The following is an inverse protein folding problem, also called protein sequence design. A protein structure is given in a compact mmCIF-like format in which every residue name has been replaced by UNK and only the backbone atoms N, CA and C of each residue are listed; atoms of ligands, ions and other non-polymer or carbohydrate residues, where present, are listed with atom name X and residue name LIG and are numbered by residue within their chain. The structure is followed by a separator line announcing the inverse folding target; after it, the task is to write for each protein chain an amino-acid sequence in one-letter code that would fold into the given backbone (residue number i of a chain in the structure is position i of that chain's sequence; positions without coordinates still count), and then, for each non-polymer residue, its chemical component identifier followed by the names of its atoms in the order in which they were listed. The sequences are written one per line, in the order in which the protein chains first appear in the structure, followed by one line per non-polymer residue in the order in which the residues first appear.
data_IF_054631052428
#
_entry.id   IF_054631052428
#
_cell.length_a   1.000
_cell.length_b   1.000
_cell.length_c   1.000
_cell.angle_alpha   90.00
_cell.angle_beta   90.00
_cell.angle_gamma   90.00
#
_symmetry.space_group_name_H-M   'P 1'
#
loop_
_entity.id
_entity.type
_entity.pdbx_description
1 polymer ?
#
# COMPACT_ATOMS: atom_id res chain seq x y z
N UNK A 1 7.70 -6.43 -18.22
CA UNK A 1 8.43 -6.23 -16.63
C UNK A 1 7.09 -7.17 -15.86
N UNK A 2 7.29 -7.54 -15.07
CA UNK A 2 6.71 -7.99 -14.02
C UNK A 2 6.34 -7.21 -12.65
N UNK A 3 5.46 -6.84 -12.10
CA UNK A 3 5.02 -5.99 -10.76
C UNK A 3 4.62 -7.13 -9.95
N UNK A 4 5.01 -6.95 -8.89
CA UNK A 4 4.71 -7.91 -7.90
C UNK A 4 3.55 -7.10 -6.77
N UNK A 5 2.95 -8.34 -6.10
CA UNK A 5 1.54 -7.87 -5.61
C UNK A 5 2.00 -8.93 -4.40
N UNK A 6 1.32 -8.37 -3.17
CA UNK A 6 0.99 -9.17 -1.71
C UNK A 6 -0.71 -8.93 -1.36
N UNK A 7 -1.21 -10.30 -1.10
CA UNK A 7 -2.21 -10.16 -0.29
C UNK A 7 -2.54 -10.42 1.37
N UNK A 8 -3.15 -9.77 2.14
CA UNK A 8 -2.87 -9.96 3.19
C UNK A 8 -3.89 -9.87 4.01
N UNK A 9 -4.35 -10.41 5.42
CA UNK A 9 -5.45 -10.04 6.11
C UNK A 9 -4.90 -10.15 7.66
N UNK A 10 -6.10 -10.32 8.82
CA UNK A 10 -5.77 -10.81 10.07
C UNK A 10 -5.16 -11.80 10.45
N UNK A 11 -4.72 -12.86 9.66
CA UNK A 11 -4.20 -13.72 9.44
C UNK A 11 -2.20 -13.80 9.58
N UNK A 12 -2.40 -12.56 9.52
CA UNK A 12 -0.63 -12.34 9.76
C UNK A 12 -0.31 -11.00 10.43
N UNK A 13 -1.30 -10.75 11.97
CA UNK A 13 -1.57 -10.02 12.55
C UNK A 13 -0.43 -8.63 12.38
N UNK A 14 0.66 -8.42 13.09
CA UNK A 14 1.11 -7.43 13.53
C UNK A 14 2.69 -7.22 12.59
N UNK A 15 2.15 -7.86 10.87
CA UNK A 15 3.25 -8.10 10.47
C UNK A 15 3.33 -6.06 9.91
N UNK A 16 5.19 -5.87 9.30
CA UNK A 16 5.47 -4.50 8.83
C UNK A 16 4.92 -5.01 7.54
N UNK A 17 3.44 -3.97 7.06
CA UNK A 17 3.21 -3.71 5.96
C UNK A 17 3.79 -2.93 4.77
N UNK A 18 4.75 -1.75 6.02
CA UNK A 18 5.72 -1.23 4.69
C UNK A 18 6.63 -1.75 4.27
N UNK A 19 7.17 -2.94 5.48
CA UNK A 19 7.98 -3.47 5.07
C UNK A 19 7.85 -4.83 3.64
N UNK A 20 6.81 -5.07 3.42
CA UNK A 20 5.79 -5.71 1.71
C UNK A 20 6.88 -4.65 0.87
N UNK A 21 6.38 -3.51 0.95
CA UNK A 21 6.85 -2.81 -0.39
C UNK A 21 7.91 -2.22 -0.60
N UNK A 22 9.02 -2.10 0.96
CA UNK A 22 9.95 -2.10 1.18
C UNK A 22 11.05 -3.00 0.38
N UNK A 23 10.28 -4.41 0.75
CA UNK A 23 10.68 -5.37 -0.20
C UNK A 23 10.90 -5.88 -1.89
N UNK A 24 9.96 -4.98 -2.12
CA UNK A 24 9.92 -4.76 -3.95
C UNK A 24 8.04 -4.93 -4.43
N UNK A 25 7.43 -5.06 -3.87
CA UNK A 25 6.05 -5.50 -3.91
C UNK A 25 5.23 -4.07 -4.26
N UNK A 26 4.92 -3.86 -5.16
CA UNK A 26 4.74 -2.20 -5.60
C UNK A 26 3.08 -2.42 -4.87
N UNK A 27 2.45 -3.08 -5.28
CA UNK A 27 1.00 -3.18 -4.36
C UNK A 27 0.85 -4.46 -2.72
N UNK A 28 -0.01 -3.72 -2.57
CA UNK A 28 -0.52 -4.38 -0.93
C UNK A 28 -1.61 -4.33 -0.70
N UNK A 29 -2.43 -5.84 -1.23
CA UNK A 29 -4.13 -5.75 -1.44
C UNK A 29 -4.52 -6.51 0.12
N UNK A 30 -5.02 -5.62 0.70
CA UNK A 30 -5.49 -6.05 2.41
C UNK A 30 -6.92 -6.39 2.57
N UNK A 31 -7.47 -7.74 3.16
CA UNK A 31 -8.68 -7.97 3.78
C UNK A 31 -9.51 -6.29 4.36
N UNK A 32 -10.14 -6.36 4.03
CA UNK A 32 -11.07 -5.30 4.48
C UNK A 32 -12.33 -6.15 4.91
N UNK A 33 -13.15 -6.33 4.66
CA UNK A 33 -14.72 -7.25 5.05
C UNK A 33 -15.05 -8.15 4.52
N UNK A 34 -15.56 -9.27 5.28
CA UNK A 34 -16.09 -10.51 4.41
C UNK A 34 -17.68 -10.47 4.99
N UNK A 35 -18.26 -11.13 4.19
CA UNK A 35 -19.80 -11.06 4.20
C UNK A 35 -20.50 -10.04 4.82
N UNK A 36 -21.54 -10.09 5.44
CA UNK A 36 -22.56 -9.03 6.12
C UNK A 36 -21.85 -8.27 7.28
N UNK A 37 -20.97 -8.75 7.62
CA UNK A 37 -20.97 -8.65 9.57
C UNK A 37 -19.20 -8.58 9.70
N UNK A 38 -18.61 -9.11 9.24
CA UNK A 38 -16.97 -9.28 9.70
C UNK A 38 -16.30 -8.61 8.82
N UNK A 39 -15.66 -7.63 10.00
CA UNK A 39 -14.39 -6.38 9.24
C UNK A 39 -12.88 -6.78 9.91
N UNK A 40 -12.22 -6.62 9.64
CA UNK A 40 -10.58 -6.93 9.40
C UNK A 40 -10.28 -6.25 10.46
N UNK A 41 -9.73 -6.54 11.49
CA UNK A 41 -9.17 -5.76 12.64
C UNK A 41 -7.77 -4.90 12.31
N UNK A 42 -7.14 -5.79 11.80
CA UNK A 42 -5.76 -4.91 11.19
C UNK A 42 -5.99 -3.71 9.83
N UNK A 43 -6.82 -3.72 8.88
CA UNK A 43 -7.17 -3.59 7.78
C UNK A 43 -6.75 -1.93 7.99
N UNK A 44 -7.30 -1.31 9.41
CA UNK A 44 -6.57 0.33 9.56
C UNK A 44 -5.42 0.57 10.12
N UNK A 45 -4.52 -0.43 10.75
CA UNK A 45 -3.13 -0.35 10.80
C UNK A 45 -2.51 -0.62 9.11
N UNK A 46 -2.92 -1.66 8.36
CA UNK A 46 -1.92 -1.65 7.49
C UNK A 46 -1.87 -0.94 6.42
N UNK A 47 -3.78 -0.09 5.89
CA UNK A 47 -3.14 0.62 4.98
C UNK A 47 -1.78 2.25 5.03
N UNK A 48 -2.52 2.56 6.14
CA UNK A 48 -1.68 3.49 6.32
C UNK A 48 -0.35 3.48 6.31
N UNK A 49 0.94 1.93 6.68
CA UNK A 49 1.62 1.58 6.29
C UNK A 49 1.89 1.68 4.71
N UNK A 50 1.35 0.91 4.28
CA UNK A 50 1.16 0.99 2.85
C UNK A 50 1.71 2.09 1.87
N UNK A 51 0.59 3.03 2.48
CA UNK A 51 0.41 4.35 1.65
C UNK A 51 2.11 5.46 1.68
N UNK A 52 2.21 5.42 3.55
CA UNK A 52 3.68 5.77 4.26
C UNK A 52 4.47 5.20 3.11
N UNK A 53 4.75 4.11 3.29
CA UNK A 53 5.50 3.36 1.90
C UNK A 53 5.75 4.11 0.73
N UNK A 54 4.89 4.40 0.15
CA UNK A 54 4.75 4.69 -1.51
C UNK A 54 3.99 3.42 -1.84
N UNK A 55 3.78 2.65 -1.28
CA UNK A 55 2.75 1.45 -2.09
C UNK A 55 1.62 1.78 -2.58
N UNK A 56 1.12 0.70 -3.81
CA UNK A 56 -0.21 1.13 -3.80
C UNK A 56 -1.12 0.26 -3.05
N UNK A 57 -1.79 0.68 -2.52
CA UNK A 57 -2.99 0.05 -1.33
C UNK A 57 -4.11 -0.66 -2.47
N UNK A 58 -4.34 -1.88 -1.65
CA UNK A 58 -5.72 -2.22 -1.77
C UNK A 58 -6.60 -2.89 -1.04
N UNK A 59 -7.89 -3.17 -1.31
CA UNK A 59 -8.52 -3.67 -0.56
C UNK A 59 -9.05 -4.83 -1.33
N UNK A 60 -9.65 -5.88 -0.35
CA UNK A 60 -10.65 -7.02 -0.80
C UNK A 60 -11.42 -7.14 -0.02
N UNK A 61 -12.81 -7.87 -0.60
CA UNK A 61 -14.27 -7.81 0.37
C UNK A 61 -13.88 -10.03 -0.19
N UNK A 62 -14.40 -9.85 0.94
CA UNK A 62 -14.85 -11.75 0.97
C UNK A 62 -16.10 -12.48 1.03
N UNK A 63 -16.72 -12.53 -0.56
CA UNK A 63 -18.08 -12.78 -0.41
C UNK A 63 -18.71 -13.79 -0.20
N UNK A 64 -19.72 -13.29 1.03
CA UNK A 64 -20.13 -14.50 1.46
C UNK A 64 -21.88 -14.29 0.44
N UNK A 65 -22.96 -15.78 1.02
CA UNK A 65 -24.21 -15.47 0.34
C UNK A 65 -24.44 -14.79 1.10
N UNK A 66 -26.18 -13.74 0.62
CA UNK A 66 -26.66 -13.21 1.21
C UNK A 66 -27.05 -11.46 0.63
N UNK A 67 -26.97 -10.85 0.70
CA UNK A 67 -27.15 -9.49 -0.03
C UNK A 67 -25.53 -8.83 -0.60
N UNK A 68 -25.50 -9.28 -1.72
CA UNK A 68 -24.34 -8.83 -2.30
C UNK A 68 -23.89 -7.18 -2.55
N UNK A 69 -25.85 -6.76 -2.68
CA UNK A 69 -25.29 -5.24 -2.34
C UNK A 69 -25.20 -4.10 -1.30
N UNK A 70 -25.60 -4.82 -0.22
CA UNK A 70 -25.02 -4.44 1.51
C UNK A 70 -23.76 -5.06 1.43
N UNK A 71 -23.45 -6.11 0.85
CA UNK A 71 -21.84 -6.40 1.24
C UNK A 71 -20.94 -5.28 0.14
N UNK A 72 -21.38 -4.88 -0.68
CA UNK A 72 -20.36 -3.71 -1.48
C UNK A 72 -20.55 -2.46 -1.14
N UNK A 73 -21.72 -1.96 -0.52
CA UNK A 73 -21.65 -0.81 0.34
C UNK A 73 -20.73 -1.11 1.77
N UNK A 74 -20.66 -2.12 2.55
CA UNK A 74 -20.25 -2.25 3.56
C UNK A 74 -18.49 -2.04 3.81
N UNK A 75 -18.11 -2.74 2.37
CA UNK A 75 -17.07 -2.42 1.73
C UNK A 75 -16.29 -1.17 0.83
N UNK A 76 -17.31 -0.83 0.39
CA UNK A 76 -16.70 0.73 0.06
C UNK A 76 -16.89 1.88 1.23
N UNK A 77 -17.95 1.60 2.23
CA UNK A 77 -17.59 2.38 3.57
C UNK A 77 -16.22 2.52 4.28
N UNK A 78 -16.01 1.33 3.92
CA UNK A 78 -14.52 0.63 4.69
C UNK A 78 -13.45 1.49 3.97
N UNK A 79 -13.55 1.61 2.63
CA UNK A 79 -12.37 2.26 1.94
C UNK A 79 -12.58 3.73 1.87
N UNK A 80 -13.47 4.47 2.05
CA UNK A 80 -13.81 5.99 2.17
C UNK A 80 -13.73 6.32 3.67
N UNK A 81 -13.66 5.58 4.73
CA UNK A 81 -12.43 6.31 5.75
C UNK A 81 -11.43 6.19 5.99
N UNK A 82 -10.45 5.73 4.45
CA UNK A 82 -9.34 6.12 4.18
C UNK A 82 -8.74 6.60 2.69
N UNK A 83 -10.17 7.65 2.35
CA UNK A 83 -10.29 8.09 0.97
C UNK A 83 -10.61 7.95 -0.07
N UNK A 84 -11.06 6.39 -0.27
CA UNK A 84 -11.99 6.06 -1.09
C UNK A 84 -10.92 5.17 -2.03
N UNK A 85 -12.12 4.67 -3.28
CA UNK A 85 -10.81 3.76 -3.77
C UNK A 85 -10.13 4.43 -4.95
N UNK A 86 -10.67 5.69 -5.64
CA UNK A 86 -9.30 6.49 -6.06
C UNK A 86 -7.92 6.07 -5.59
N UNK A 87 -6.70 5.47 -6.69
CA UNK A 87 -5.75 4.91 -6.18
C UNK A 87 -5.57 3.64 -5.85
N UNK A 88 -6.57 2.80 -5.58
CA UNK A 88 -6.34 2.10 -5.01
C UNK A 88 -6.91 0.50 -5.87
N UNK A 89 -6.06 -1.30 -5.69
CA UNK A 89 -6.49 -1.97 -6.02
C UNK A 89 -8.22 -2.47 -5.16
N UNK A 90 -8.79 -2.70 -6.23
CA UNK A 90 -9.91 -3.26 -5.56
C UNK A 90 -10.29 -4.79 -5.65
N UNK A 91 -10.50 -5.59 -5.42
CA UNK A 91 -10.85 -6.67 -5.46
C UNK A 91 -12.27 -7.48 -4.83
N UNK A 92 -12.77 -8.52 -5.76
CA UNK A 92 -14.17 -9.17 -4.97
C UNK A 92 -13.39 -10.21 -4.82
N UNK A 93 -12.96 -11.43 -3.67
CA UNK A 93 -12.75 -12.24 -3.66
C UNK A 93 -13.92 -13.39 -3.49
N UNK A 94 -13.80 -14.40 -4.47
CA UNK A 94 -15.09 -15.22 -4.68
C UNK A 94 -14.72 -16.93 -4.70
N UNK A 95 -14.35 -17.05 -3.48
CA UNK A 95 -13.90 -18.47 -3.39
C UNK A 95 -15.10 -19.12 -2.19
N UNK A 96 -16.11 -18.82 -1.96
CA UNK A 96 -16.72 -19.38 -0.77
C UNK A 96 -18.17 -19.57 -1.06
N UNK A 97 -19.06 -19.62 -0.38
CA UNK A 97 -20.84 -19.44 -0.62
C UNK A 97 -21.69 -18.64 -1.37
N UNK A 98 -20.98 -17.17 -1.83
CA UNK A 98 -21.45 -16.01 -2.33
C UNK A 98 -21.41 -16.66 -3.72
N UNK A 99 -22.58 -16.73 -4.57
CA UNK A 99 -22.98 -17.04 -5.82
C UNK A 99 -22.91 -15.96 -7.36
N UNK A 100 -22.79 -16.24 -8.23
CA UNK A 100 -23.38 -15.47 -9.25
C UNK A 100 -24.45 -14.56 -9.50
N UNK A 101 -25.68 -14.30 -8.25
CA UNK A 101 -26.44 -13.46 -8.04
C UNK A 101 -25.77 -12.10 -6.79
N UNK A 102 -25.03 -12.78 -5.83
CA UNK A 102 -24.76 -12.17 -5.27
C UNK A 102 -22.97 -11.03 -5.91
N UNK A 103 -22.44 -11.70 -6.54
CA UNK A 103 -21.46 -10.84 -7.63
C UNK A 103 -22.08 -10.11 -8.45
N UNK A 104 -23.19 -10.27 -9.25
CA UNK A 104 -23.91 -9.25 -9.54
C UNK A 104 -24.67 -8.20 -9.75
N UNK A 105 -24.88 -8.34 -7.59
CA UNK A 105 -25.63 -7.22 -6.81
C UNK A 105 -24.57 -5.96 -6.15
N UNK A 106 -23.84 -6.98 -5.95
CA UNK A 106 -22.20 -6.33 -5.79
C UNK A 106 -21.70 -5.51 -6.13
N UNK A 107 -21.34 -5.93 -7.81
CA UNK A 107 -21.16 -5.32 -9.12
C UNK A 107 -22.15 -4.21 -9.50
N UNK A 108 -23.54 -3.96 -9.25
CA UNK A 108 -24.50 -3.55 -9.76
C UNK A 108 -23.61 -1.95 -8.88
N UNK A 109 -24.17 -2.25 -7.43
CA UNK A 109 -24.18 -1.54 -6.04
C UNK A 109 -22.34 -0.43 -6.31
N UNK A 110 -21.76 -1.25 -6.44
CA UNK A 110 -20.35 -0.86 -6.33
C UNK A 110 -20.43 0.03 -7.68
N UNK A 111 -20.26 -0.13 -8.65
CA UNK A 111 -20.40 0.70 -10.43
C UNK A 111 -21.52 1.65 -10.12
N UNK A 112 -22.33 1.69 -9.30
CA UNK A 112 -23.34 2.80 -8.96
C UNK A 112 -22.74 3.75 -8.26
N UNK A 113 -21.94 3.11 -7.20
CA UNK A 113 -21.57 4.31 -5.95
C UNK A 113 -20.24 4.70 -6.37
N UNK A 114 -18.99 4.04 -7.24
CA UNK A 114 -18.19 4.93 -7.38
C UNK A 114 -17.84 5.02 -8.66
N UNK A 115 -18.80 5.29 -9.92
CA UNK A 115 -18.65 5.15 -11.05
C UNK A 115 -18.27 4.52 -11.85
N UNK A 116 -18.12 3.41 -11.88
CA UNK A 116 -17.12 2.42 -12.42
C UNK A 116 -16.16 2.09 -12.27
N UNK A 117 -15.47 2.22 -10.86
CA UNK A 117 -14.04 1.75 -10.28
C UNK A 117 -13.90 0.41 -10.62
N UNK A 118 -12.65 0.37 -11.14
CA UNK A 118 -11.94 -1.24 -11.84
C UNK A 118 -12.48 -2.25 -10.29
N UNK A 119 -12.72 -3.83 -10.77
CA UNK A 119 -12.72 -4.27 -9.55
C UNK A 119 -12.25 -5.52 -10.40
N UNK A 120 -11.24 -6.25 -9.81
CA UNK A 120 -10.85 -7.64 -9.66
C UNK A 120 -11.70 -8.73 -9.11
N UNK A 121 -12.28 -9.59 -10.07
CA UNK A 121 -12.59 -10.86 -9.73
C UNK A 121 -11.47 -11.80 -9.29
N UNK A 122 -11.43 -12.41 -7.73
CA UNK A 122 -10.65 -12.96 -7.46
C UNK A 122 -11.34 -14.57 -7.24
N UNK A 123 -10.99 -15.85 -7.64
CA UNK A 123 -11.43 -17.01 -7.89
C UNK A 123 -9.76 -17.84 -8.29
N UNK A 124 -9.89 -19.34 -8.52
CA UNK A 124 -9.37 -20.03 -9.17
C UNK A 124 -10.40 -21.00 -9.60
N UNK A 125 -9.95 -21.90 -10.82
CA UNK A 125 -10.67 -23.26 -11.64
C UNK A 125 -11.46 -23.82 -10.41
N UNK A 126 -10.37 -24.16 -9.52
CA UNK A 126 -11.24 -25.42 -8.85
C UNK A 126 -12.57 -24.79 -7.84
N UNK A 127 -12.50 -23.28 -7.75
CA UNK A 127 -14.29 -23.13 -7.02
C UNK A 127 -15.18 -22.73 -8.16
N UNK A 128 -14.71 -21.83 -9.69
CA UNK A 128 -15.76 -21.50 -10.45
C UNK A 128 -16.53 -22.15 -10.82
N UNK A 129 -16.12 -23.46 -11.83
CA UNK A 129 -17.14 -23.83 -12.22
C UNK A 129 -18.13 -24.54 -11.41
N UNK A 130 -17.74 -25.19 -10.37
CA UNK A 130 -18.88 -26.19 -9.76
C UNK A 130 -19.58 -25.49 -9.18
N UNK A 131 -19.08 -24.20 -8.45
CA UNK A 131 -19.84 -23.25 -7.71
C UNK A 131 -20.97 -22.11 -8.37
N UNK A 132 -20.32 -22.00 -9.68
CA UNK A 132 -21.04 -20.79 -10.66
C UNK A 132 -21.70 -21.46 -11.22
N UNK A 133 -21.87 -22.79 -11.98
CA UNK A 133 -22.06 -23.65 -12.69
C UNK A 133 -21.88 -22.77 -14.27
N UNK A 134 -20.20 -22.74 -14.68
CA UNK A 134 -19.57 -22.17 -15.43
C UNK A 134 -20.00 -20.45 -16.06
N UNK A 135 -20.21 -19.85 -14.73
CA UNK A 135 -21.09 -18.31 -15.09
C UNK A 135 -19.82 -17.68 -15.88
N UNK A 136 -20.41 -16.97 -16.95
CA UNK A 136 -19.60 -15.97 -17.70
C UNK A 136 -19.39 -14.98 -16.76
N UNK A 137 -18.06 -15.40 -15.75
CA UNK A 137 -17.49 -13.87 -15.24
C UNK A 137 -17.18 -12.68 -15.60
N UNK A 138 -16.60 -12.91 -16.90
CA UNK A 138 -15.97 -11.92 -17.71
C UNK A 138 -17.01 -10.69 -18.43
N UNK A 139 -18.79 -11.27 -18.20
CA UNK A 139 -19.48 -10.19 -18.56
C UNK A 139 -19.71 -9.18 -17.21
N UNK A 140 -19.12 -9.49 -16.24
CA UNK A 140 -19.55 -8.29 -14.63
C UNK A 140 -17.98 -7.44 -14.78
N UNK A 141 -16.66 -8.06 -14.73
CA UNK A 141 -15.34 -7.24 -15.36
C UNK A 141 -14.51 -8.03 -16.05
N UNK A 142 -13.67 -7.75 -16.70
CA UNK A 142 -12.69 -8.01 -17.56
C UNK A 142 -11.62 -8.51 -16.66
N UNK A 143 -11.59 -7.94 -15.59
CA UNK A 143 -10.21 -8.09 -14.59
C UNK A 143 -9.93 -9.68 -13.63
N UNK A 144 -9.46 -10.11 -13.98
CA UNK A 144 -9.76 -11.75 -13.22
C UNK A 144 -8.06 -12.02 -12.56
N UNK A 145 -8.24 -12.09 -11.51
CA UNK A 145 -6.88 -12.44 -10.00
C UNK A 145 -7.16 -13.63 -10.27
N UNK A 146 -6.50 -15.11 -10.84
CA UNK A 146 -6.63 -15.65 -10.83
C UNK A 146 -5.60 -16.63 -9.63
N UNK A 147 -5.84 -17.88 -8.94
CA UNK A 147 -5.14 -18.48 -8.29
C UNK A 147 -4.89 -19.37 -8.91
N UNK A 148 -3.48 -19.93 -8.75
CA UNK A 148 -2.85 -21.25 -9.62
C UNK A 148 -1.56 -20.86 -9.08
N UNK A 149 -1.40 -22.13 -7.54
CA UNK A 149 -0.29 -22.40 -7.16
C UNK A 149 1.01 -23.25 -7.46
N UNK A 150 2.06 -22.73 -7.49
CA UNK A 150 3.36 -24.07 -7.73
C UNK A 150 3.72 -24.73 -5.78
N UNK A 151 3.74 -25.73 -6.20
CA UNK A 151 4.61 -26.21 -5.00
C UNK A 151 5.76 -25.47 -4.46
N UNK A 152 5.93 -25.48 -3.24
CA UNK A 152 7.53 -24.98 -2.23
C UNK A 152 6.63 -23.36 -1.44
N UNK A 153 7.85 -23.19 -0.77
CA UNK A 153 8.29 -22.03 -0.28
C UNK A 153 9.58 -21.08 -0.54
N UNK A 154 9.31 -19.89 -0.50
CA UNK A 154 10.88 -19.39 -0.80
C UNK A 154 10.10 -17.35 -1.06
N UNK A 155 11.60 -16.93 -1.66
CA UNK A 155 10.89 -15.58 -2.52
C UNK A 155 9.94 -15.52 -3.32
N UNK A 156 9.20 -14.91 -3.37
CA UNK A 156 7.96 -14.96 -4.64
C UNK A 156 8.66 -14.85 -6.11
N UNK A 157 9.53 -14.27 -6.08
CA UNK A 157 10.69 -13.87 -7.57
C UNK A 157 11.25 -15.01 -7.63
N UNK A 158 11.06 -16.48 -6.87
CA UNK A 158 12.10 -17.55 -6.97
C UNK A 158 10.66 -18.52 -7.41
N UNK A 159 10.10 -18.05 -6.58
CA UNK A 159 8.55 -19.25 -6.61
C UNK A 159 8.11 -19.20 -8.12
N UNK A 160 8.15 -18.01 -8.48
CA UNK A 160 7.53 -17.36 -10.00
C UNK A 160 8.70 -17.94 -11.19
N UNK A 161 9.80 -18.29 -10.63
CA UNK A 161 10.42 -19.37 -12.15
C UNK A 161 9.38 -20.38 -12.56
N UNK A 162 9.07 -21.25 -11.80
CA UNK A 162 8.25 -22.22 -11.91
C UNK A 162 6.87 -22.01 -12.59
N UNK A 163 6.61 -20.52 -12.56
CA UNK A 163 5.13 -20.88 -13.51
C UNK A 163 4.86 -21.06 -14.57
N UNK A 164 4.52 -21.90 -15.07
CA UNK A 164 4.18 -21.99 -16.32
C UNK A 164 3.21 -21.23 -17.81
N UNK A 165 4.01 -20.87 -18.17
CA UNK A 165 3.19 -19.90 -19.06
C UNK A 165 1.96 -19.87 -19.82
N UNK A 166 0.98 -20.94 -19.51
CA UNK A 166 -0.25 -21.54 -19.89
C UNK A 166 -1.34 -20.96 -18.82
N UNK A 167 -0.61 -21.24 -17.47
CA UNK A 167 -1.44 -20.05 -16.41
C UNK A 167 -1.91 -19.27 -16.25
N UNK A 168 -1.76 -18.43 -17.30
CA UNK A 168 -2.16 -17.02 -17.29
C UNK A 168 -3.25 -17.20 -18.56
N UNK A 169 -3.38 -18.02 -18.82
CA UNK A 169 -4.97 -18.33 -19.95
C UNK A 169 -5.81 -19.64 -18.71
N UNK A 170 -6.58 -18.86 -18.29
CA UNK A 170 -7.54 -19.59 -16.71
C UNK A 170 -8.40 -20.87 -17.23
N UNK A 171 -8.80 -20.71 -18.37
CA UNK A 171 -9.78 -21.69 -18.96
C UNK A 171 -11.06 -21.67 -18.11
N UNK A 172 -11.82 -20.71 -17.37
CA UNK A 172 -12.99 -20.81 -17.06
C UNK A 172 -13.34 -19.50 -16.92
N UNK A 173 -14.67 -19.31 -16.39
CA UNK A 173 -15.30 -17.53 -16.14
C UNK A 173 -15.07 -16.61 -17.57
N UNK A 174 -15.20 -17.06 -19.09
CA UNK A 174 -15.34 -16.75 -19.96
C UNK A 174 -13.68 -15.23 -20.37
N UNK A 175 -13.05 -15.19 -19.31
CA UNK A 175 -11.78 -14.97 -19.13
C UNK A 175 -10.56 -15.33 -19.76
N UNK A 176 -10.21 -14.71 -21.27
CA UNK A 176 -9.07 -15.25 -22.08
C UNK A 176 -8.12 -15.40 -21.57
N UNK A 177 -7.60 -14.46 -20.47
CA UNK A 177 -6.49 -14.05 -20.01
C UNK A 177 -6.47 -13.04 -18.40
N UNK A 178 -6.08 -14.05 -17.59
CA UNK A 178 -5.49 -13.00 -16.07
C UNK A 178 -4.72 -12.36 -16.46
N UNK A 179 -5.63 -11.30 -15.18
CA UNK A 179 -4.90 -9.77 -15.35
C UNK A 179 -4.06 -9.66 -14.09
N UNK A 180 -4.09 -10.25 -13.08
CA UNK A 180 -3.09 -10.87 -11.67
C UNK A 180 -3.24 -12.15 -11.26
N UNK A 181 -2.41 -12.95 -11.56
CA UNK A 181 -2.02 -14.54 -11.32
C UNK A 181 -1.42 -14.32 -9.69
N UNK A 182 -2.31 -14.51 -8.83
CA UNK A 182 -1.54 -15.21 -7.57
C UNK A 182 -1.00 -16.48 -7.72
N UNK A 183 0.03 -16.67 -7.63
CA UNK A 183 1.38 -17.85 -7.71
C UNK A 183 1.31 -18.97 -6.86
N UNK A 184 1.44 -18.31 -5.19
CA UNK A 184 2.06 -19.23 -4.22
C UNK A 184 0.97 -18.53 -2.68
N UNK A 185 0.95 -19.32 -1.64
CA UNK A 185 0.01 -19.06 -0.78
C UNK A 185 1.72 -19.08 0.11
N UNK A 186 2.61 -18.83 -0.21
CA UNK A 186 4.08 -19.48 0.81
C UNK A 186 5.30 -18.40 0.20
N UNK A 187 4.93 -16.97 -0.39
CA UNK A 187 5.75 -16.19 -0.44
C UNK A 187 6.80 -15.47 1.07
N UNK A 188 7.88 -15.69 0.90
CA UNK A 188 8.49 -15.49 2.46
C UNK A 188 8.63 -14.04 1.64
N UNK A 189 7.94 -12.98 2.62
CA UNK A 189 8.03 -11.61 2.55
C UNK A 189 7.70 -11.07 3.94
N UNK A 190 8.53 -9.70 4.54
CA UNK A 190 8.16 -9.37 5.43
C UNK A 190 8.82 -10.05 6.61
N UNK A 191 8.97 -11.58 6.87
CA UNK A 191 9.36 -12.09 7.64
C UNK A 191 8.06 -13.37 7.65
N UNK A 192 7.27 -13.47 7.28
CA UNK A 192 6.18 -14.39 6.93
C UNK A 192 6.26 -14.83 5.45
N UNK A 193 4.59 -16.33 5.54
CA UNK A 193 4.47 -16.56 4.58
C UNK A 193 3.35 -15.82 4.02
N UNK A 194 3.12 -15.34 2.59
CA UNK A 194 2.05 -14.63 2.36
C UNK A 194 1.94 -15.05 0.47
N UNK A 195 0.26 -14.37 0.20
CA UNK A 195 0.04 -14.78 -0.38
C UNK A 195 0.59 -13.58 -2.07
N UNK A 196 1.18 -14.49 -2.47
CA UNK A 196 2.15 -13.69 -3.63
C UNK A 196 1.75 -13.66 -5.17
N UNK A 197 1.47 -12.81 -5.89
CA UNK A 197 0.60 -12.21 -7.07
C UNK A 197 2.09 -11.72 -7.83
N UNK A 198 1.53 -11.91 -9.13
CA UNK A 198 2.27 -11.34 -10.56
C UNK A 198 1.06 -10.60 -11.61
N UNK A 199 1.50 -9.13 -11.57
CA UNK A 199 1.05 -8.67 -13.23
C UNK A 199 1.93 -8.49 -14.37
N UNK A 200 1.80 -8.83 -14.84
CA UNK A 200 2.55 -9.07 -16.47
C UNK A 200 2.37 -7.78 -17.31
N UNK A 201 2.68 -6.68 -16.84
CA UNK A 201 3.17 -5.17 -17.39
C UNK A 201 3.73 -4.22 -17.17
N UNK A 202 3.78 -3.43 -17.21
CA UNK A 202 4.13 -1.58 -16.03
C UNK A 202 4.04 -1.23 -14.98
N UNK A 203 4.30 -0.82 -13.53
CA UNK A 203 3.82 -0.17 -12.76
C UNK A 203 2.56 0.76 -13.44
N UNK A 204 2.86 1.53 -14.77
CA UNK A 204 2.01 2.49 -15.13
C UNK A 204 0.32 1.56 -15.61
N UNK A 205 0.86 0.75 -16.06
CA UNK A 205 -0.59 -0.53 -16.76
C UNK A 205 -1.06 -0.76 -15.25
N UNK A 206 -0.32 -0.83 -14.19
CA UNK A 206 -1.04 -1.50 -13.05
C UNK A 206 -1.65 -0.65 -12.41
N UNK A 207 -1.25 1.10 -12.44
CA UNK A 207 -2.35 1.79 -12.43
C UNK A 207 -3.17 2.27 -12.61
N UNK A 208 -3.44 2.64 -14.09
CA UNK A 208 -4.72 2.33 -14.93
C UNK A 208 -6.10 1.61 -14.05
N UNK A 209 -5.50 0.12 -13.34
CA UNK A 209 -6.79 -0.32 -12.58
C UNK A 209 -6.82 0.18 -11.23
N UNK A 210 -6.61 1.12 -11.07
CA UNK A 210 -6.87 1.59 -9.76
C UNK A 210 -7.35 3.10 -10.05
N UNK A 211 -7.85 3.85 -11.14
CA UNK A 211 -8.35 5.00 -11.25
C UNK A 211 -7.09 6.06 -10.85
N UNK A 212 -6.37 5.78 -10.90
CA UNK A 212 -5.07 6.97 -10.40
C UNK A 212 -5.00 7.97 -12.20
N UNK A 213 -5.88 9.05 -12.03
CA UNK A 213 -5.19 9.80 -13.09
C UNK A 213 -3.70 9.90 -13.39
N UNK A 214 -3.19 9.82 -14.72
CA UNK A 214 -2.32 9.53 -15.00
C UNK A 214 -1.37 10.30 -14.37
N UNK A 215 0.34 9.98 -13.59
CA UNK A 215 0.85 11.01 -12.62
C UNK A 215 1.19 12.10 -13.62
N UNK A 216 0.79 13.21 -13.00
CA UNK A 216 1.68 14.24 -13.71
C UNK A 216 3.18 14.26 -13.56
N UNK A 217 3.11 14.05 -15.44
CA UNK A 217 4.76 14.15 -15.68
C UNK A 217 5.65 15.54 -14.18
N UNK A 218 6.35 14.85 -13.15
CA UNK A 218 7.02 15.74 -12.71
C UNK A 218 8.09 17.16 -13.72
N UNK A 219 7.61 18.32 -13.84
CA UNK A 219 8.45 18.72 -14.46
C UNK A 219 9.91 19.08 -14.87
N UNK A 220 10.61 18.60 -15.75
CA UNK A 220 12.27 18.12 -15.58
C UNK A 220 12.43 19.27 -14.50
N UNK A 221 13.61 18.98 -13.50
CA UNK A 221 13.81 20.29 -12.80
C UNK A 221 14.67 21.17 -14.06
N UNK A 222 14.73 22.33 -13.94
CA UNK A 222 15.10 23.59 -14.45
C UNK A 222 16.45 23.68 -14.79
N UNK A 223 17.12 22.98 -13.52
CA UNK A 223 18.04 23.03 -13.43
C UNK A 223 19.52 21.43 -13.71
N UNK A 224 18.35 20.75 -14.73
CA UNK A 224 18.72 19.75 -15.37
C UNK A 224 19.74 19.91 -16.59
N UNK A 225 19.96 21.35 -16.63
CA UNK A 225 21.25 21.76 -17.63
C UNK A 225 22.26 21.28 -17.70
N UNK A 226 22.81 20.37 -17.00
CA UNK A 226 24.53 19.90 -17.26
C UNK A 226 24.18 18.70 -17.98
N UNK A 227 25.29 18.82 -18.83
CA UNK A 227 25.31 17.49 -19.74
C UNK A 227 25.91 16.13 -19.29
N UNK A 228 25.10 15.01 -19.45
CA UNK A 228 25.44 13.90 -19.12
C UNK A 228 26.50 13.15 -19.65
N UNK A 229 27.64 13.58 -19.61
CA UNK A 229 29.27 13.45 -19.91
C UNK A 229 30.14 13.64 -18.94
N UNK A 230 30.26 11.90 -17.99
CA UNK A 230 31.24 11.44 -17.15
C UNK A 230 30.96 11.22 -15.82
N UNK A 231 29.96 10.44 -15.86
CA UNK A 231 29.60 9.57 -14.69
C UNK A 231 29.72 7.82 -15.23
N UNK A 232 31.04 7.39 -15.37
CA UNK A 232 30.86 5.84 -15.65
C UNK A 232 30.44 5.33 -14.58
N UNK A 233 30.04 4.18 -14.72
CA UNK A 233 29.68 3.11 -13.85
C UNK A 233 30.68 2.24 -13.48
N UNK A 234 31.07 2.44 -11.82
CA UNK A 234 31.87 1.25 -11.49
C UNK A 234 31.63 1.10 -10.36
N UNK A 235 32.01 -0.50 -9.86
CA UNK A 235 31.40 -1.20 -8.58
C UNK A 235 31.23 -0.73 -7.51
N UNK A 236 30.47 -0.49 -6.55
CA UNK A 236 30.67 -0.18 -5.28
C UNK A 236 31.15 -1.96 -4.53
N UNK A 237 32.17 -2.39 -4.32
CA UNK A 237 32.84 -2.93 -3.17
C UNK A 237 32.54 -2.03 -1.65
N UNK A 238 32.67 -3.66 -0.93
CA UNK A 238 32.30 -2.50 0.54
C UNK A 238 33.34 -2.03 1.25
N UNK A 239 33.00 -1.06 2.11
CA UNK A 239 34.10 -1.03 3.03
C UNK A 239 33.17 -0.94 4.59
N UNK A 240 34.01 -1.12 5.47
CA UNK A 240 33.27 -1.78 6.86
C UNK A 240 31.74 -0.38 7.63
N UNK A 241 31.62 -1.33 8.93
CA UNK A 241 30.79 -0.61 10.25
C UNK A 241 31.48 0.36 10.67
N UNK A 242 31.07 1.14 11.12
CA UNK A 242 30.78 1.82 12.22
C UNK A 242 30.05 3.64 12.67
N UNK A 243 28.78 3.23 12.78
CA UNK A 243 28.38 4.82 13.67
C UNK A 243 27.04 5.38 13.03
N UNK A 244 25.99 5.26 13.24
CA UNK A 244 25.07 6.55 13.57
C UNK A 244 24.02 5.96 12.00
N UNK A 245 22.77 5.53 12.12
CA UNK A 245 21.67 5.45 11.10
C UNK A 245 20.93 6.31 11.01
N UNK A 246 20.84 7.26 11.98
CA UNK A 246 19.42 7.87 12.35
C UNK A 246 19.72 9.55 11.66
N UNK A 247 20.16 10.15 10.95
CA UNK A 247 20.27 11.17 9.61
C UNK A 247 19.36 11.22 8.43
N UNK A 248 19.46 10.14 7.94
CA UNK A 248 19.27 9.49 6.30
C UNK A 248 18.02 9.39 6.12
N UNK A 249 17.31 8.49 6.90
CA UNK A 249 15.89 8.15 7.48
C UNK A 249 15.12 9.36 7.46
N UNK A 250 15.00 10.21 7.98
CA UNK A 250 14.17 11.68 7.96
C UNK A 250 13.52 12.70 6.66
N UNK A 251 14.62 12.51 6.20
CA UNK A 251 14.19 13.16 5.37
C UNK A 251 13.53 12.81 3.98
N UNK A 252 13.27 11.58 3.69
CA UNK A 252 12.97 11.37 2.73
C UNK A 252 11.66 11.16 3.18
N UNK A 253 11.32 10.30 4.40
CA UNK A 253 9.35 10.46 5.12
C UNK A 253 8.98 11.73 4.76
N UNK A 254 9.86 12.74 5.08
CA UNK A 254 9.09 14.13 5.54
C UNK A 254 8.73 15.19 3.79
N UNK A 255 9.49 14.79 2.75
CA UNK A 255 9.32 14.73 1.51
C UNK A 255 7.82 14.00 0.64
N UNK A 256 7.58 13.11 0.87
CA UNK A 256 6.50 12.44 0.88
C UNK A 256 5.01 12.55 1.77
N UNK A 257 5.28 13.06 2.93
CA UNK A 257 4.27 14.18 3.42
C UNK A 257 3.73 15.44 2.72
N UNK A 258 4.94 15.92 2.48
CA UNK A 258 4.58 17.29 1.73
C UNK A 258 4.16 17.05 0.28
N UNK A 259 4.28 16.45 -0.43
CA UNK A 259 4.01 16.05 -1.51
C UNK A 259 1.94 15.60 -1.55
N UNK A 260 1.74 15.12 -0.67
CA UNK A 260 0.52 14.95 -0.70
C UNK A 260 -0.78 16.19 -0.53
N UNK A 261 -0.31 16.94 0.26
CA UNK A 261 -1.35 18.23 0.61
C UNK A 261 -1.19 19.29 -0.25
N UNK A 262 -0.96 19.16 -1.58
CA UNK A 262 -1.07 20.45 -2.71
C UNK A 262 -1.99 19.96 -3.75
N UNK A 263 -2.75 18.85 -3.71
CA UNK A 263 -4.16 18.55 -4.89
C UNK A 263 -4.97 19.65 -4.22
N UNK A 264 -5.26 20.15 -5.08
CA UNK A 264 -6.33 21.22 -5.47
C UNK A 264 -7.95 21.16 -4.87
N UNK A 265 -7.94 19.65 -4.44
CA UNK A 265 -9.33 18.89 -4.39
C UNK A 265 -9.81 18.67 -2.71
N UNK A 266 -10.07 19.83 -1.73
CA UNK A 266 -10.68 20.14 -0.58
C UNK A 266 -10.94 21.29 0.06
N UNK A 267 -11.92 21.80 -0.95
CA UNK A 267 -11.91 23.60 -0.23
C UNK A 267 -13.79 23.34 0.18
N UNK A 268 -14.10 22.43 1.85
CA UNK A 268 -15.02 22.84 2.63
C UNK A 268 -14.79 21.87 3.91
N UNK A 269 -13.85 22.26 4.80
CA UNK A 269 -14.45 22.53 6.32
C UNK A 269 -13.44 23.19 7.07
N UNK A 270 -13.67 24.46 7.47
CA UNK A 270 -13.06 25.17 8.42
C UNK A 270 -12.86 25.06 9.99
N UNK A 271 -11.94 24.73 10.30
CA UNK A 271 -10.85 25.23 11.55
C UNK A 271 -10.21 24.08 12.37
N UNK A 272 -9.51 22.69 11.70
CA UNK A 272 -8.79 22.06 12.18
C UNK A 272 -7.35 22.42 11.28
N UNK A 273 -8.00 22.48 10.05
CA UNK A 273 -6.58 22.66 8.65
C UNK A 273 -5.56 24.18 9.08
N UNK A 274 -6.08 25.04 9.39
CA UNK A 274 -5.08 26.20 9.43
C UNK A 274 -4.24 25.97 10.88
N UNK A 275 -4.35 25.71 11.79
CA UNK A 275 -3.39 25.40 13.28
C UNK A 275 -2.65 24.27 13.03
N UNK A 276 -2.71 23.58 12.01
CA UNK A 276 -2.22 22.27 11.61
C UNK A 276 -1.49 22.41 10.64
N UNK A 277 -1.73 23.07 9.27
CA UNK A 277 -0.90 23.78 8.59
C UNK A 277 0.17 24.11 9.09
N UNK A 278 -0.21 25.73 10.01
CA UNK A 278 1.00 26.26 10.96
C UNK A 278 1.88 26.04 11.72
N UNK A 279 1.33 24.61 11.85
CA UNK A 279 2.84 23.98 12.55
C UNK A 279 3.55 22.95 11.62
N UNK A 280 2.83 22.37 10.29
CA UNK A 280 3.98 21.97 9.32
C UNK A 280 4.85 22.86 8.48
N UNK A 281 4.39 24.12 8.64
CA UNK A 281 5.28 24.95 8.03
C UNK A 281 6.13 25.87 9.36
N UNK A 282 5.85 25.74 10.37
CA UNK A 282 7.05 25.72 11.53
C UNK A 282 8.24 24.90 11.08
N UNK A 283 7.70 23.16 11.41
CA UNK A 283 8.49 22.64 11.57
C UNK A 283 9.47 22.35 9.68
N UNK A 284 8.33 22.65 8.74
CA UNK A 284 9.22 22.69 7.47
C UNK A 284 10.24 23.77 7.07
N UNK A 285 10.44 24.85 7.75
CA UNK A 285 10.62 26.34 8.04
C UNK A 285 12.23 25.71 8.46
N UNK A 286 11.80 25.55 10.10
CA UNK A 286 12.80 25.00 10.94
C UNK A 286 13.87 23.71 10.18
N UNK A 287 13.39 22.71 10.06
CA UNK A 287 14.25 22.04 8.73
C UNK A 287 15.06 22.89 8.04
N UNK A 288 14.76 23.66 6.61
CA UNK A 288 15.29 24.38 5.32
C UNK A 288 16.29 25.22 6.33
N UNK A 289 16.23 26.17 7.65
CA UNK A 289 17.23 26.42 8.75
C UNK A 289 18.09 25.49 8.90
N UNK A 290 18.13 24.62 9.19
CA UNK A 290 19.00 23.30 9.91
C UNK A 290 20.12 22.89 8.63
N UNK A 291 19.18 22.89 7.64
CA UNK A 291 19.69 22.11 6.20
C UNK A 291 20.74 23.11 5.46
N UNK A 292 20.08 24.53 5.53
CA UNK A 292 21.46 25.91 5.27
C UNK A 292 22.55 25.91 6.42
N UNK A 293 22.48 25.68 7.94
CA UNK A 293 23.34 26.11 8.40
C UNK A 293 24.50 24.64 8.52
N UNK A 294 23.98 23.10 8.06
CA UNK A 294 24.50 22.40 8.07
C UNK A 294 25.37 22.20 6.60
N UNK A 295 25.03 23.04 5.30
CA UNK A 295 25.47 23.05 4.25
C UNK A 295 26.74 23.98 4.39
N UNK A 296 26.22 25.51 5.16
CA UNK A 296 27.02 26.61 5.48
C UNK A 296 28.51 25.67 6.14
N UNK A 297 28.21 24.79 7.38
CA UNK A 297 29.40 24.41 8.03
C UNK A 297 30.31 23.47 7.22
N UNK A 298 29.69 22.51 6.12
CA UNK A 298 30.23 21.90 5.30
C UNK A 298 31.39 22.61 4.11
N UNK A 299 30.96 23.68 4.04
CA UNK A 299 31.56 24.99 2.94
C UNK A 299 32.79 25.38 3.84
N UNK A 300 33.00 25.01 5.21
CA UNK A 300 34.35 25.94 5.75
C UNK A 300 35.45 24.35 5.69
N UNK A 301 35.09 23.45 5.38
CA UNK A 301 36.21 22.52 5.94
C UNK A 301 36.23 21.81 7.23
N UNK A 302 35.98 22.66 8.58
CA UNK A 302 36.29 21.74 9.71
C UNK A 302 34.55 21.74 10.49
N UNK A 303 34.50 20.50 10.41
CA UNK A 303 33.16 19.80 11.32
C UNK A 303 33.16 20.05 12.87
N UNK A 304 32.77 21.31 12.81
CA UNK A 304 32.84 21.33 14.41
C UNK A 304 31.30 20.15 15.03
N UNK A 305 31.72 19.22 15.27
CA UNK A 305 30.47 18.10 16.00
C UNK A 305 29.76 19.23 17.01
N UNK A 306 30.21 19.62 17.63
CA UNK A 306 29.45 20.42 18.98
C UNK A 306 28.88 21.69 18.40
N UNK A 307 29.23 22.58 18.02
CA UNK A 307 28.37 23.56 16.86
C UNK A 307 26.78 23.12 16.44
N UNK A 308 27.50 21.41 15.87
CA UNK A 308 26.31 20.99 14.76
C UNK A 308 25.44 19.96 16.26
N UNK A 309 26.02 19.88 16.84
CA UNK A 309 24.99 19.43 17.95
C UNK A 309 24.32 19.94 19.03
N UNK A 310 24.96 21.34 18.96
CA UNK A 310 24.51 23.30 19.88
C UNK A 310 23.51 23.63 18.87
N UNK A 311 23.59 23.26 17.68
CA UNK A 311 22.08 23.89 16.21
C UNK A 311 20.85 23.11 16.31
N UNK A 312 21.11 21.83 16.46
CA UNK A 312 20.07 20.98 16.30
C UNK A 312 19.21 20.35 17.85
N UNK A 313 19.78 20.45 19.05
CA UNK A 313 19.86 20.34 20.27
C UNK A 313 18.22 21.28 20.49
N UNK A 314 17.73 22.37 20.02
CA UNK A 314 15.94 23.15 20.74
C UNK A 314 15.22 22.28 19.47
N UNK A 315 15.76 21.85 18.75
CA UNK A 315 14.66 20.95 17.53
C UNK A 315 14.64 19.46 17.79
N UNK A 316 15.26 18.88 18.62
CA UNK A 316 14.80 17.82 18.78
C UNK A 316 13.84 17.68 19.64
N UNK A 317 12.90 16.72 19.85
CA UNK A 317 11.62 16.41 20.70
C UNK A 317 11.95 16.33 21.78
N UNK A 318 11.81 16.94 23.17
CA UNK A 318 11.83 16.40 24.66
C UNK A 318 11.73 15.10 25.02
N UNK A 319 12.26 14.65 25.63
CA UNK A 319 11.98 13.48 26.23
C UNK A 319 10.98 12.82 27.07
N UNK A 320 9.65 12.04 26.88
CA UNK A 320 8.39 12.19 27.15
C UNK A 320 8.56 11.98 28.96
N UNK A 321 7.85 13.04 29.27
CA UNK A 321 8.27 13.07 30.74
C UNK A 321 7.05 12.06 31.72
N UNK A 322 7.76 11.23 32.73
CA UNK A 322 7.03 10.32 33.36
C UNK A 322 5.51 10.39 33.91
N UNK A 323 5.43 11.65 34.01
CA UNK A 323 3.93 11.24 33.47
C UNK A 323 3.00 11.55 32.62
N UNK A 324 3.82 11.67 30.82
CA UNK A 324 3.02 11.14 29.89
C UNK A 324 3.51 10.03 29.42
N UNK A 325 4.06 9.30 30.07
CA UNK A 325 4.51 7.42 30.28
C UNK A 325 3.28 6.96 30.87
N UNK A 326 3.18 7.57 31.87
CA UNK A 326 2.31 7.06 33.15
C UNK A 326 0.94 7.05 32.40
N UNK A 327 0.62 8.28 31.50
CA UNK A 327 -0.73 8.44 31.12
C UNK A 327 -0.93 7.83 29.81
N UNK A 328 -0.05 7.37 29.13
CA UNK A 328 -0.07 6.31 28.12
C UNK A 328 -0.23 4.88 28.51
N UNK A 329 0.57 4.07 29.41
CA UNK A 329 0.63 3.08 29.91
C UNK A 329 -0.83 2.80 30.91
N UNK A 330 -1.79 4.26 31.14
CA UNK A 330 -2.90 4.04 32.05
C UNK A 330 -4.04 3.88 31.03
N UNK A 331 -3.84 4.43 29.81
CA UNK A 331 -4.68 4.52 28.64
C UNK A 331 -4.68 3.26 28.57
N UNK A 332 -3.84 2.69 27.63
CA UNK A 332 -3.90 1.05 27.59
C UNK A 332 -4.35 0.05 28.18
N UNK A 333 -3.96 0.54 29.83
CA UNK A 333 -4.21 -0.65 30.82
C UNK A 333 -5.89 -0.66 30.74
N UNK A 334 -6.45 0.26 30.39
CA UNK A 334 -7.79 1.04 30.62
C UNK A 334 -8.66 -0.10 29.36
N UNK A 335 -8.05 0.21 28.27
CA UNK A 335 -7.93 -0.45 27.20
C UNK A 335 -7.85 -2.20 27.14
N UNK A 336 -7.40 -2.60 27.73
CA UNK A 336 -7.33 -3.75 28.24
C UNK A 336 -8.32 -4.53 29.06
N UNK A 337 -8.39 -3.59 30.21
CA UNK A 337 -9.85 -3.90 31.09
C UNK A 337 -11.13 -4.07 30.69
N UNK A 338 -11.68 -2.59 29.13
CA UNK A 338 -12.67 -2.60 28.92
C UNK A 338 -13.27 -3.79 27.47
N UNK A 339 -12.42 -4.89 27.89
CA UNK A 339 -12.06 -5.61 26.76
C UNK A 339 -12.78 -7.40 27.40
N UNK A 340 -12.67 -7.43 29.02
CA UNK A 340 -13.14 -8.62 29.88
C UNK A 340 -14.82 -8.09 30.52
#
# INVERSE_FOLDING_TARGET
MTVWIADISNWQGDINAAGIVAEGYAAVVCKATEGGDYTDPWFDTYIPEIIGAGGIPGAYHYLRAGDGGAQARRFLDRIRAHGGPDGWLVQLDCEADGGPPEMAAFMAEWNAATGDHPVLIYSGAWWWDDHTGGFDGSALTPYLWHSHYVDGSGYGSRLYESVPGDWWTPGYGGWDTATILQFSSHGRVAGQDIDVSAYRGSLDDLRVLTRAGTPTPIPPDPDAGGSVSDLSYAPFGKPAVVGDRAAGVMLADLWGAVALESSPYQANTPFPLVARLQRIEATVNALAADIAAIRAAQATGDVDVNALAAALAPHLPAAPTAAEVATAVRHDAAAHLARD
#
